data_IF_709594374628
#
_entry.id   IF_709594374628
#
_cell.length_a   1.000
_cell.length_b   1.000
_cell.length_c   1.000
_cell.angle_alpha   90.00
_cell.angle_beta   90.00
_cell.angle_gamma   90.00
#
_symmetry.space_group_name_H-M   'P 1'
#
loop_
_entity.id
_entity.type
_entity.pdbx_description
1 polymer ?
#
# COMPACT_ATOMS: atom_id res chain seq x y z
N UNK A 1 65.81 -24.40 34.33
CA UNK A 1 66.33 -24.89 33.25
C UNK A 1 65.31 -24.34 32.02
N UNK A 2 65.70 -23.01 31.40
CA UNK A 2 64.99 -23.42 29.71
C UNK A 2 63.74 -23.66 29.63
N UNK A 3 63.05 -22.55 29.34
CA UNK A 3 62.67 -22.16 27.45
C UNK A 3 61.93 -23.10 26.75
N UNK A 4 60.97 -23.22 25.91
CA UNK A 4 60.91 -21.90 24.88
C UNK A 4 59.25 -21.58 24.04
N UNK A 5 58.69 -20.39 23.99
CA UNK A 5 57.74 -20.12 22.94
C UNK A 5 56.66 -20.90 22.59
N UNK A 6 55.54 -20.89 21.86
CA UNK A 6 55.51 -20.38 20.75
C UNK A 6 53.44 -19.79 21.02
N UNK A 7 53.52 -18.62 20.87
CA UNK A 7 53.15 -17.62 19.73
C UNK A 7 52.19 -17.58 18.82
N UNK A 8 50.48 -17.75 19.07
CA UNK A 8 49.56 -17.26 17.88
C UNK A 8 48.54 -16.61 18.15
N UNK A 9 48.96 -15.37 18.19
CA UNK A 9 48.28 -13.82 18.33
C UNK A 9 46.99 -14.63 17.05
N UNK A 10 45.69 -14.63 17.07
CA UNK A 10 44.60 -14.77 16.39
C UNK A 10 44.33 -13.32 16.49
N UNK A 11 44.54 -12.29 15.97
CA UNK A 11 44.10 -11.39 15.70
C UNK A 11 42.55 -11.61 14.89
N UNK A 12 41.42 -11.51 15.10
CA UNK A 12 40.40 -11.49 14.84
C UNK A 12 39.69 -9.86 14.35
N UNK A 13 39.99 -9.45 13.32
CA UNK A 13 39.72 -8.05 12.76
C UNK A 13 38.03 -8.46 12.47
N UNK A 14 37.64 -8.52 13.28
CA UNK A 14 35.91 -7.89 13.18
C UNK A 14 36.21 -6.76 12.66
N UNK A 15 35.73 -6.79 11.14
CA UNK A 15 35.37 -5.82 10.40
C UNK A 15 34.32 -5.03 10.82
N UNK A 16 34.01 -4.06 11.41
CA UNK A 16 32.89 -3.16 11.34
C UNK A 16 32.36 -2.78 10.28
N UNK A 17 31.94 -3.73 9.56
CA UNK A 17 31.12 -3.10 8.32
C UNK A 17 29.80 -2.61 8.61
N UNK A 18 30.28 -0.93 9.18
CA UNK A 18 29.87 0.09 9.04
C UNK A 18 28.74 0.17 7.89
N UNK A 19 27.56 -0.19 7.62
CA UNK A 19 26.79 0.10 6.65
C UNK A 19 26.86 1.60 6.57
N UNK A 20 27.34 2.42 5.58
CA UNK A 20 26.94 4.03 5.23
C UNK A 20 25.86 4.19 5.34
N UNK A 21 24.83 4.40 6.28
CA UNK A 21 23.25 4.89 6.11
C UNK A 21 23.87 6.02 5.33
N UNK A 22 22.73 5.70 4.07
CA UNK A 22 22.84 6.81 2.96
C UNK A 22 21.61 7.77 3.26
N UNK A 23 22.45 9.13 3.29
CA UNK A 23 21.77 9.89 3.83
C UNK A 23 20.78 9.94 3.06
N UNK A 24 19.14 9.54 4.11
CA UNK A 24 18.07 9.17 3.75
C UNK A 24 17.49 10.92 3.31
N UNK A 25 17.37 10.30 1.81
CA UNK A 25 16.52 11.33 0.97
C UNK A 25 14.98 11.93 1.16
N UNK A 26 14.78 12.83 2.35
CA UNK A 26 13.30 13.50 2.97
C UNK A 26 12.48 13.25 1.83
N UNK A 27 11.81 12.24 1.76
CA UNK A 27 10.84 12.09 0.42
C UNK A 27 9.99 12.49 0.99
N UNK A 28 8.89 12.84 0.16
CA UNK A 28 7.29 13.11 0.92
C UNK A 28 6.66 12.61 -0.24
N UNK A 29 5.22 12.78 0.01
CA UNK A 29 3.97 12.10 -1.05
C UNK A 29 4.15 12.06 -2.30
N UNK A 30 4.12 13.57 -2.75
CA UNK A 30 4.78 13.94 -3.87
C UNK A 30 6.17 13.73 -5.27
N UNK A 31 6.88 12.92 -4.03
CA UNK A 31 7.96 12.51 -5.03
C UNK A 31 7.88 10.40 -5.30
N UNK A 32 7.15 10.38 -4.77
CA UNK A 32 6.55 8.69 -5.13
C UNK A 32 5.29 8.78 -6.90
N UNK A 33 6.84 8.21 -7.41
CA UNK A 33 5.96 8.00 -8.79
C UNK A 33 4.47 7.38 -9.10
N UNK A 34 3.37 7.40 -9.75
CA UNK A 34 1.69 7.06 -9.97
C UNK A 34 1.42 7.42 -8.48
N UNK A 35 1.64 7.80 -7.10
CA UNK A 35 0.45 8.83 -6.49
C UNK A 35 0.41 9.97 -6.64
N UNK A 36 -1.34 10.37 -6.56
CA UNK A 36 -1.45 11.41 -6.90
C UNK A 36 -1.81 12.25 -5.71
N UNK A 37 -1.51 13.07 -5.21
CA UNK A 37 -2.13 14.15 -3.83
C UNK A 37 -3.57 14.32 -3.84
N UNK A 38 -4.55 14.53 -5.72
CA UNK A 38 -5.65 14.90 -5.78
C UNK A 38 -6.49 13.66 -5.31
N UNK A 39 -5.77 12.24 -4.98
CA UNK A 39 -6.96 11.48 -4.96
C UNK A 39 -6.32 11.26 -3.08
N UNK A 40 -5.31 11.26 -2.37
CA UNK A 40 -5.33 11.19 -1.57
C UNK A 40 -6.28 12.69 -0.25
N UNK A 41 -6.21 13.48 -1.05
CA UNK A 41 -7.49 14.76 -0.96
C UNK A 41 -8.88 14.31 -0.48
N UNK A 42 -9.53 12.91 -1.36
CA UNK A 42 -10.17 12.88 -1.65
C UNK A 42 -10.77 11.37 -0.57
N UNK A 43 -9.61 10.71 -0.48
CA UNK A 43 -10.42 9.58 0.25
C UNK A 43 -9.58 9.54 1.82
N UNK A 44 -8.42 11.11 2.27
CA UNK A 44 -8.29 11.01 3.46
C UNK A 44 -9.37 11.98 3.88
N UNK A 45 -9.26 12.33 5.60
CA UNK A 45 -10.12 13.61 6.15
C UNK A 45 -8.86 14.56 5.59
N UNK A 46 -9.75 15.90 5.86
CA UNK A 46 -8.44 17.14 5.63
C UNK A 46 -7.25 17.09 6.56
N UNK A 47 -7.52 16.93 7.94
CA UNK A 47 -6.88 16.66 8.93
C UNK A 47 -5.55 15.92 8.92
N UNK A 48 -5.73 14.62 8.28
CA UNK A 48 -5.12 13.65 7.88
C UNK A 48 -4.40 13.97 6.88
N UNK A 49 -4.92 14.07 5.96
CA UNK A 49 -3.95 14.54 4.31
C UNK A 49 -3.00 15.62 4.55
N UNK A 50 -3.69 16.83 5.39
CA UNK A 50 -2.46 17.73 5.85
C UNK A 50 -1.30 17.16 6.89
N UNK A 51 -1.37 16.19 7.77
CA UNK A 51 -0.17 15.66 8.48
C UNK A 51 0.75 15.01 7.03
N UNK A 52 -0.39 14.09 6.32
CA UNK A 52 0.20 12.78 5.70
C UNK A 52 1.06 13.54 4.65
N UNK A 53 0.68 14.60 4.06
CA UNK A 53 0.90 15.39 2.97
C UNK A 53 2.07 15.85 2.94
N UNK A 54 2.81 16.58 4.33
CA UNK A 54 4.17 16.86 4.19
C UNK A 54 4.63 16.08 5.59
N UNK A 55 4.64 14.95 6.01
CA UNK A 55 5.47 13.99 6.72
C UNK A 55 6.32 13.25 5.56
N UNK A 56 7.23 13.14 5.97
CA UNK A 56 8.79 12.14 5.32
C UNK A 56 7.92 11.07 5.71
N UNK A 57 8.21 10.23 4.38
CA UNK A 57 7.73 8.77 3.87
C UNK A 57 9.46 7.90 4.02
N UNK A 58 9.56 7.66 5.44
CA UNK A 58 10.61 6.49 5.83
C UNK A 58 10.47 5.15 4.87
N UNK A 59 9.63 4.99 4.54
CA UNK A 59 9.96 3.72 3.58
C UNK A 59 8.39 3.85 2.75
N UNK A 60 9.11 2.78 1.80
CA UNK A 60 7.87 2.89 0.73
C UNK A 60 7.55 1.33 -0.44
N UNK A 61 6.66 0.80 -0.12
CA UNK A 61 6.38 -0.72 -1.01
C UNK A 61 5.62 -0.46 -1.54
N UNK A 62 5.62 -1.33 -3.10
CA UNK A 62 4.57 -1.71 -3.73
C UNK A 62 4.77 -2.97 -4.08
N UNK A 63 3.17 -3.36 -4.05
CA UNK A 63 2.99 -4.92 -4.25
C UNK A 63 1.99 -4.69 -5.71
N UNK A 64 2.40 -5.74 -6.51
CA UNK A 64 1.32 -5.80 -7.56
C UNK A 64 0.71 -7.02 -7.28
N UNK A 65 -0.24 -6.89 -7.83
CA UNK A 65 -1.75 -8.37 -7.90
C UNK A 65 -2.59 -8.11 -9.12
N UNK A 66 -3.74 -9.53 -9.14
CA UNK A 66 -4.30 -9.11 -10.18
C UNK A 66 -6.00 -9.23 -9.47
N UNK A 67 -6.90 -7.96 -9.75
CA UNK A 67 -8.26 -8.09 -8.75
C UNK A 67 -9.05 -9.40 -9.89
N UNK A 68 -9.65 -9.83 -9.66
CA UNK A 68 -10.70 -11.04 -9.86
C UNK A 68 -11.90 -10.87 -9.26
N UNK A 69 -12.92 -10.66 -9.28
CA UNK A 69 -14.43 -10.61 -8.58
C UNK A 69 -13.58 -9.61 -7.56
N UNK A 70 -13.81 -10.44 -6.96
CA UNK A 70 -13.49 -9.08 -5.26
C UNK A 70 -12.68 -8.97 -4.33
N UNK A 71 -11.22 -10.30 -5.02
CA UNK A 71 -10.35 -10.34 -4.36
C UNK A 71 -8.89 -10.19 -4.92
N UNK A 72 -7.74 -9.76 -4.27
CA UNK A 72 -6.68 -9.60 -4.83
C UNK A 72 -5.91 -11.39 -5.01
N UNK A 73 -5.07 -11.74 -6.14
CA UNK A 73 -4.72 -12.77 -6.27
C UNK A 73 -3.40 -12.54 -6.93
N UNK A 74 -2.15 -13.58 -6.85
CA UNK A 74 -0.64 -13.23 -7.33
C UNK A 74 -0.27 -11.93 -6.83
N UNK A 75 -0.56 -11.55 -5.22
CA UNK A 75 0.77 -10.73 -4.83
C UNK A 75 1.86 -11.00 -5.19
N UNK A 76 2.55 -9.88 -5.61
CA UNK A 76 4.05 -9.96 -5.58
C UNK A 76 4.34 -8.53 -5.16
N UNK A 77 5.66 -8.61 -4.55
CA UNK A 77 6.73 -7.26 -4.20
C UNK A 77 7.37 -6.52 -5.82
N UNK A 78 7.01 -5.42 -5.98
CA UNK A 78 7.56 -4.95 -7.32
C UNK A 78 8.64 -3.55 -6.55
N UNK A 79 8.10 -3.19 -5.56
CA UNK A 79 9.25 -2.17 -5.23
C UNK A 79 9.11 -2.53 -3.53
N UNK A 80 10.55 -2.48 -2.97
CA UNK A 80 10.71 -2.97 -1.66
C UNK A 80 12.35 -1.81 -0.65
N UNK A 81 11.86 -1.33 0.09
CA UNK A 81 12.66 -0.49 0.87
C UNK A 81 13.37 -0.98 2.07
N UNK A 82 14.13 -0.60 3.06
CA UNK A 82 14.48 -0.80 4.01
C UNK A 82 14.77 -2.27 4.35
N UNK A 83 15.58 -2.64 3.22
CA UNK A 83 15.81 -4.08 3.34
C UNK A 83 14.74 -5.30 3.62
N UNK A 84 13.34 -4.50 3.06
CA UNK A 84 12.07 -5.50 3.29
C UNK A 84 11.34 -5.95 5.01
N UNK A 85 11.81 -4.72 5.22
CA UNK A 85 11.24 -4.79 6.61
C UNK A 85 9.46 -4.98 6.92
N UNK A 86 9.07 -4.09 5.89
CA UNK A 86 7.14 -4.47 5.72
C UNK A 86 6.47 -5.25 4.83
N UNK A 87 7.71 -5.98 4.00
CA UNK A 87 7.27 -6.87 3.12
C UNK A 87 6.20 -7.71 3.37
N UNK A 88 6.01 -8.84 4.33
CA UNK A 88 5.24 -9.58 4.77
C UNK A 88 4.18 -8.49 5.17
N UNK A 89 4.15 -7.44 5.90
CA UNK A 89 2.86 -6.81 5.95
C UNK A 89 2.22 -6.34 4.69
N UNK A 90 3.04 -6.02 3.90
CA UNK A 90 2.31 -5.51 2.90
C UNK A 90 1.36 -6.18 1.61
N UNK A 91 2.26 -7.69 1.90
CA UNK A 91 2.26 -8.89 1.11
C UNK A 91 0.64 -9.23 1.67
N UNK A 92 0.27 -9.54 3.43
CA UNK A 92 -0.78 -9.83 3.80
C UNK A 92 -1.58 -8.85 3.76
N UNK A 93 -1.66 -7.72 3.62
CA UNK A 93 -2.74 -6.33 3.34
C UNK A 93 -2.86 -6.65 2.76
N UNK A 94 -2.61 -6.68 0.99
CA UNK A 94 -3.12 -6.97 -0.09
C UNK A 94 -4.00 -8.67 -0.67
N UNK A 95 -3.46 -9.25 0.26
CA UNK A 95 -4.47 -10.83 0.59
C UNK A 95 -5.93 -10.76 1.12
N UNK A 96 -5.30 -9.75 1.73
CA UNK A 96 -6.66 -9.69 2.67
C UNK A 96 -7.33 -8.72 2.15
N UNK A 97 -7.16 -8.21 1.13
CA UNK A 97 -7.90 -7.20 0.62
C UNK A 97 -9.17 -7.76 -0.34
N UNK A 98 -10.28 -7.00 -0.14
CA UNK A 98 -11.33 -7.26 -0.58
C UNK A 98 -12.65 -5.67 -1.35
N UNK A 99 -12.58 -5.92 -2.37
CA UNK A 99 -13.21 -4.78 -2.95
C UNK A 99 -14.75 -5.06 -3.22
N UNK A 100 -15.43 -3.31 -2.66
CA UNK A 100 -16.55 -3.67 -2.51
C UNK A 100 -17.32 -2.87 -4.15
N UNK A 101 -17.69 -3.24 -4.81
CA UNK A 101 -18.48 -3.06 -6.14
C UNK A 101 -18.75 -3.95 -7.29
N UNK A 102 -19.37 -3.42 -8.22
CA UNK A 102 -19.75 -4.31 -9.27
C UNK A 102 -18.46 -4.43 -10.13
N UNK A 103 -17.09 -5.02 -10.23
CA UNK A 103 -16.16 -4.63 -11.19
C UNK A 103 -16.52 -5.85 -12.46
N UNK A 104 -16.77 -5.40 -13.96
CA UNK A 104 -15.96 -6.54 -15.30
C UNK A 104 -17.52 -6.90 -15.44
N UNK A 105 -18.23 -6.27 -15.56
CA UNK A 105 -19.16 -7.18 -16.64
C UNK A 105 -19.09 -6.80 -17.78
N UNK A 106 -18.45 -5.68 -18.58
CA UNK A 106 -17.97 -5.69 -19.85
C UNK A 106 -16.79 -6.04 -20.71
N UNK A 107 -15.74 -6.58 -19.70
CA UNK A 107 -13.90 -6.61 -19.89
C UNK A 107 -13.88 -8.53 -20.29
N UNK A 108 -13.63 -8.40 -21.65
CA UNK A 108 -13.40 -9.57 -22.20
C UNK A 108 -12.42 -10.57 -21.00
N UNK A 109 -11.65 -9.97 -20.19
CA UNK A 109 -10.73 -10.56 -19.58
C UNK A 109 -11.24 -10.05 -17.60
N UNK A 110 -11.73 -11.52 -17.08
CA UNK A 110 -12.09 -10.57 -15.54
C UNK A 110 -11.03 -10.42 -14.73
N UNK A 111 -9.80 -10.81 -15.39
CA UNK A 111 -8.91 -10.32 -14.56
C UNK A 111 -8.42 -8.35 -14.48
N UNK A 112 -8.38 -7.54 -13.53
CA UNK A 112 -7.46 -6.21 -13.57
C UNK A 112 -6.16 -6.34 -12.77
N UNK A 113 -5.17 -5.80 -13.21
CA UNK A 113 -3.87 -6.04 -12.38
C UNK A 113 -4.19 -4.18 -11.25
N UNK A 114 -3.69 -4.65 -10.44
CA UNK A 114 -4.07 -3.99 -9.20
C UNK A 114 -2.25 -3.55 -8.63
N UNK A 115 -2.07 -2.37 -8.38
CA UNK A 115 -0.96 -1.50 -7.48
C UNK A 115 -1.72 -1.79 -6.08
N UNK A 116 -0.78 -2.02 -4.82
CA UNK A 116 -0.85 -1.33 -3.67
C UNK A 116 0.25 -0.30 -3.25
N UNK A 117 0.34 0.42 -2.91
CA UNK A 117 1.23 1.33 -2.61
C UNK A 117 0.64 1.25 -0.70
N UNK A 118 2.30 0.95 -0.27
CA UNK A 118 2.37 0.98 1.42
C UNK A 118 3.18 2.43 1.74
N UNK A 119 3.04 3.18 2.22
CA UNK A 119 4.02 4.39 2.89
C UNK A 119 3.92 4.63 4.23
N UNK A 120 5.09 3.95 5.00
CA UNK A 120 5.61 3.84 6.26
C UNK A 120 6.20 5.44 6.78
N UNK A 121 5.58 5.95 7.63
CA UNK A 121 5.63 7.10 8.71
C UNK A 121 6.14 6.89 10.11
N UNK A 122 7.08 7.40 10.22
CA UNK A 122 7.51 7.81 11.81
C UNK A 122 6.64 8.67 12.49
N UNK A 123 6.26 8.43 13.37
CA UNK A 123 5.38 9.14 13.80
C UNK A 123 5.54 9.24 15.57
N UNK A 124 5.41 9.96 16.39
CA UNK A 124 5.33 10.27 17.63
C UNK A 124 4.88 9.00 19.15
N UNK A 125 4.21 8.54 17.86
CA UNK A 125 3.78 6.87 18.67
C UNK A 125 4.12 5.57 18.42
N UNK A 126 4.99 5.99 17.13
CA UNK A 126 6.01 4.80 16.85
C UNK A 126 5.55 4.86 15.02
N UNK A 127 5.06 3.43 14.51
CA UNK A 127 5.18 3.26 12.61
C UNK A 127 3.86 3.14 12.51
N UNK A 128 3.18 3.93 11.26
CA UNK A 128 2.46 4.29 10.75
C UNK A 128 2.65 4.15 9.19
N UNK A 129 1.51 3.09 8.90
CA UNK A 129 1.63 2.69 7.58
C UNK A 129 0.23 3.57 6.92
N UNK A 130 0.31 3.88 5.52
CA UNK A 130 -0.43 4.43 4.73
C UNK A 130 -0.76 3.59 3.48
N UNK A 131 -1.83 2.68 3.09
CA UNK A 131 -2.03 1.84 1.89
C UNK A 131 -3.06 2.46 1.51
N UNK A 132 -2.63 2.38 -0.18
CA UNK A 132 -3.36 3.42 -1.45
C UNK A 132 -3.27 2.41 -2.47
N UNK A 133 -4.54 1.70 -2.52
CA UNK A 133 -4.50 0.86 -4.23
C UNK A 133 -5.18 1.64 -5.01
N UNK A 134 -4.32 1.34 -6.29
CA UNK A 134 -4.29 1.86 -7.79
C UNK A 134 -4.73 0.43 -8.15
N UNK A 135 -6.23 1.12 -9.80
CA UNK A 135 -5.44 0.27 -10.88
C UNK A 135 -4.27 0.38 -11.78
N UNK A 136 -3.55 -0.54 -12.43
CA UNK A 136 -2.54 -0.29 -13.31
C UNK A 136 -2.96 -0.47 -14.81
N UNK A 137 -4.09 0.57 -15.02
CA UNK A 137 -4.63 0.61 -15.78
C UNK A 137 -4.48 1.87 -17.30
N UNK A 138 -4.21 1.73 -17.99
CA UNK A 138 -4.10 2.83 -18.90
C UNK A 138 -5.27 3.80 -19.20
N UNK A 139 -6.40 3.38 -18.74
CA UNK A 139 -7.75 4.30 -19.74
C UNK A 139 -8.83 4.25 -18.03
N UNK A 140 -8.34 4.51 -17.42
CA UNK A 140 -9.09 4.33 -16.02
C UNK A 140 -8.50 5.56 -15.59
N UNK A 141 -9.46 6.88 -16.11
CA UNK A 141 -9.47 8.23 -15.14
C UNK A 141 -9.32 7.62 -13.73
N UNK A 142 -8.40 8.10 -13.06
CA UNK A 142 -8.20 7.82 -11.31
C UNK A 142 -9.74 8.75 -10.46
N UNK A 143 -10.55 9.21 -11.69
CA UNK A 143 -11.53 10.16 -11.29
C UNK A 143 -13.20 9.75 -10.64
N UNK A 144 -12.83 8.13 -11.40
CA UNK A 144 -14.35 7.18 -11.40
C UNK A 144 -13.95 6.48 -10.12
N UNK A 145 -12.55 6.26 -9.18
CA UNK A 145 -12.47 4.98 -8.60
C UNK A 145 -12.09 5.68 -6.92
N UNK A 146 -12.47 4.74 -6.31
CA UNK A 146 -12.63 6.23 -4.64
C UNK A 146 -11.61 4.93 -4.19
N UNK A 147 -10.01 4.78 -3.88
CA UNK A 147 -9.29 4.00 -3.24
C UNK A 147 -9.76 4.19 -1.69
N UNK A 148 -10.10 3.50 -1.26
CA UNK A 148 -10.71 3.54 0.21
C UNK A 148 -8.85 3.13 0.53
N UNK A 149 -8.23 4.32 1.07
CA UNK A 149 -6.77 4.38 1.96
C UNK A 149 -7.17 3.61 2.91
N UNK A 150 -6.08 2.94 3.68
CA UNK A 150 -6.05 2.48 5.06
C UNK A 150 -4.79 2.49 5.30
N UNK A 151 -5.29 3.44 6.73
CA UNK A 151 -3.99 3.78 7.75
C UNK A 151 -4.02 2.57 9.11
N UNK A 152 -2.86 1.95 8.99
CA UNK A 152 -2.53 1.20 10.45
C UNK A 152 -1.46 1.96 11.07
N UNK A 153 -1.47 1.64 12.56
CA UNK A 153 -0.12 1.98 13.37
C UNK A 153 0.41 0.40 13.76
N UNK A 154 1.62 0.70 13.80
CA UNK A 154 2.20 -0.58 14.76
C UNK A 154 2.29 -0.35 16.18
N UNK A 155 1.67 -1.27 17.10
CA UNK A 155 1.59 -1.40 18.19
C UNK A 155 3.18 -2.15 18.88
N UNK A 156 3.18 -1.77 20.13
CA UNK A 156 4.59 -1.97 20.67
C UNK A 156 4.95 -3.57 20.80
N UNK A 157 3.57 -4.41 20.63
CA UNK A 157 3.78 -5.54 20.53
C UNK A 157 4.65 -6.51 18.62
N UNK A 158 4.34 -5.88 17.73
CA UNK A 158 4.78 -5.50 16.42
C UNK A 158 3.48 -5.91 16.01
N UNK A 159 2.04 -6.07 16.12
CA UNK A 159 0.93 -6.22 15.52
C UNK A 159 0.50 -4.62 14.71
N UNK A 160 -0.17 -5.10 13.82
CA UNK A 160 -1.06 -3.64 12.97
C UNK A 160 -2.24 -3.51 13.28
N UNK A 161 -2.18 -2.54 14.01
CA UNK A 161 -3.85 -2.38 14.02
C UNK A 161 -4.29 -0.93 12.96
N UNK A 162 -5.43 -1.71 11.94
CA UNK A 162 -6.30 -0.45 11.35
C UNK A 162 -7.04 0.93 12.69
N UNK A 163 -6.83 1.72 11.90
CA UNK A 163 -7.28 3.08 12.18
C UNK A 163 -8.56 3.47 11.22
N UNK A 164 -10.08 3.68 12.17
CA UNK A 164 -10.92 4.12 11.27
C UNK A 164 -11.05 5.20 10.76
N UNK A 165 -10.70 5.21 9.72
CA UNK A 165 -10.61 6.82 8.88
C UNK A 165 -12.07 6.89 8.81
N UNK A 166 -12.53 7.74 9.78
CA UNK A 166 -14.06 8.02 10.00
C UNK A 166 -14.97 7.68 8.68
N UNK A 167 -15.60 6.89 8.99
CA UNK A 167 -17.32 6.35 8.17
C UNK A 167 -17.05 7.26 6.53
N UNK A 168 -16.17 6.80 6.04
CA UNK A 168 -16.70 6.66 4.52
C UNK A 168 -17.39 5.51 4.47
N UNK A 169 -18.65 6.07 3.50
CA UNK A 169 -19.98 4.94 3.79
C UNK A 169 -19.68 3.38 3.40
N UNK A 170 -18.49 2.73 3.51
CA UNK A 170 -18.76 1.31 3.39
C UNK A 170 -17.08 0.44 4.08
N UNK A 171 -16.67 1.49 4.99
CA UNK A 171 -15.62 0.52 6.13
C UNK A 171 -14.74 0.06 5.42
N UNK A 172 -14.14 -0.90 6.11
CA UNK A 172 -12.71 -1.71 5.46
C UNK A 172 -12.28 -1.89 4.24
N UNK A 173 -13.45 -1.74 3.09
CA UNK A 173 -13.37 -1.90 2.02
C UNK A 173 -13.32 -1.08 0.95
N UNK A 174 -12.54 -0.96 -0.16
CA UNK A 174 -12.06 -0.69 -1.11
C UNK A 174 -13.35 -0.50 -2.26
N UNK A 175 -13.99 0.78 -2.44
CA UNK A 175 -15.44 1.29 -3.17
C UNK A 175 -15.18 1.69 -4.59
N UNK A 176 -15.76 1.01 -5.48
CA UNK A 176 -15.78 1.55 -6.72
C UNK A 176 -17.25 2.06 -7.29
N UNK A 177 -17.00 3.13 -8.09
CA UNK A 177 -18.35 4.15 -7.90
C UNK A 177 -18.61 3.67 -9.07
N UNK A 178 -18.01 3.51 -10.73
CA UNK A 178 -18.85 3.01 -11.50
C UNK A 178 -19.54 1.55 -11.63
N UNK A 179 -19.27 0.94 -10.85
CA UNK A 179 -19.86 -0.48 -10.75
C UNK A 179 -21.71 -0.45 -9.92
N UNK A 180 -21.75 1.10 -9.60
CA UNK A 180 -23.04 1.30 -8.84
C UNK A 180 -24.10 2.15 -10.26
N UNK A 181 -23.15 2.94 -11.20
CA UNK A 181 -23.75 3.94 -12.26
C UNK A 181 -24.18 2.81 -13.39
N UNK A 182 -22.96 1.68 -13.46
CA UNK A 182 -23.53 0.67 -14.62
C UNK A 182 -24.88 -0.10 -14.09
N UNK A 183 -25.11 -0.49 -13.00
CA UNK A 183 -25.92 -1.13 -12.42
C UNK A 183 -27.35 -0.48 -12.91
N UNK A 184 -27.54 0.89 -12.30
CA UNK A 184 -28.56 1.83 -13.18
C UNK A 184 -28.88 1.67 -14.27
N UNK A 185 -28.07 2.25 -15.13
CA UNK A 185 -27.95 2.01 -16.39
C UNK A 185 -28.63 0.42 -17.23
N UNK A 186 -27.44 -0.28 -16.68
CA UNK A 186 -28.03 -2.19 -17.38
C UNK A 186 -29.76 -2.16 -16.34
N UNK A 187 -29.90 -1.91 -15.39
CA UNK A 187 -31.53 -2.15 -15.11
C UNK A 187 -32.02 -1.56 -15.60
N UNK A 188 -32.44 0.06 -16.25
CA UNK A 188 -32.64 0.77 -16.98
C UNK A 188 -33.06 -0.12 -18.60
N UNK A 189 -31.63 -0.44 -18.75
CA UNK A 189 -31.92 -1.05 -20.15
C UNK A 189 -32.43 -2.20 -20.31
N UNK A 190 -32.10 -3.09 -19.20
CA UNK A 190 -33.17 -4.38 -19.28
C UNK A 190 -34.67 -4.98 -18.86
N UNK A 191 -35.17 -3.55 -18.04
CA UNK A 191 -36.72 -3.27 -17.98
C UNK A 191 -37.20 -2.49 -19.52
N UNK A 192 -36.50 -2.14 -19.91
CA UNK A 192 -36.91 -1.70 -21.74
C UNK A 192 -37.02 -2.28 -22.50
N UNK A 193 -36.59 -3.96 -22.61
CA UNK A 193 -36.66 -5.03 -23.13
C UNK A 193 -37.34 -6.31 -22.86
N UNK A 194 -38.25 -5.82 -21.86
CA UNK A 194 -39.32 -6.84 -21.22
C UNK A 194 -40.65 -6.24 -21.33
N UNK A 195 -40.93 -5.35 -22.16
CA UNK A 195 -42.49 -5.42 -22.69
C UNK A 195 -42.75 -4.75 -23.99
#
# INVERSE_FOLDING_TARGET
MKTCKTLLVLLVCFSVWSAASAAEKIRTIADIPGLSLAVLQRTLSATIYNHVAVSPVEAWIAVRGELSGNHVFGARIIHSELNGAYDKYALELTRNWEVNGHFGLDKLNPTTPVVLNVLIFEIADGTMALSLPSFDEPRGTQFEYYGAANLAVQQSDGTWKDLELGAGPLGKRWSVRAGLANNFELQMKLNRFTH
#
